data_IF_724085824325
#
_entry.id   IF_724085824325
#
_cell.length_a   1.000
_cell.length_b   1.000
_cell.length_c   1.000
_cell.angle_alpha   90.00
_cell.angle_beta   90.00
_cell.angle_gamma   90.00
#
_symmetry.space_group_name_H-M   'P 1'
#
loop_
_entity.id
_entity.type
_entity.pdbx_description
1 polymer ?
#
# COMPACT_ATOMS: atom_id res chain seq x y z
N UNK A 1 22.72 -33.14 0.74
CA UNK A 1 22.40 -32.13 1.23
C UNK A 1 21.27 -31.60 1.54
N UNK A 2 20.63 -31.90 2.51
CA UNK A 2 19.33 -31.42 2.69
C UNK A 2 19.48 -29.88 3.06
N UNK A 3 19.49 -29.07 2.26
CA UNK A 3 19.20 -27.45 2.15
C UNK A 3 18.17 -26.19 2.05
N UNK A 4 18.18 -25.67 3.21
CA UNK A 4 16.82 -24.90 2.98
C UNK A 4 17.17 -23.10 3.36
N UNK A 5 16.23 -22.39 2.77
CA UNK A 5 16.70 -21.11 2.62
C UNK A 5 15.74 -20.48 3.08
N UNK A 6 15.68 -19.65 4.37
CA UNK A 6 14.73 -19.17 5.33
C UNK A 6 14.82 -17.58 5.31
N UNK A 7 13.58 -17.03 4.76
CA UNK A 7 13.44 -15.54 4.82
C UNK A 7 13.25 -15.14 6.23
N UNK A 8 14.43 -14.32 7.16
CA UNK A 8 14.70 -13.90 8.11
C UNK A 8 13.88 -13.26 8.59
N UNK A 9 13.84 -12.35 7.82
CA UNK A 9 12.76 -10.60 8.12
C UNK A 9 12.39 -9.95 6.51
N UNK A 10 11.42 -10.81 6.63
CA UNK A 10 10.47 -10.65 4.99
C UNK A 10 9.68 -9.29 5.80
N UNK A 11 9.36 -8.16 5.06
CA UNK A 11 8.19 -7.61 4.66
C UNK A 11 7.42 -8.10 4.09
N UNK A 12 5.88 -8.30 4.79
CA UNK A 12 4.52 -8.98 4.53
C UNK A 12 3.89 -7.92 3.77
N UNK A 13 3.65 -8.31 2.01
CA UNK A 13 3.24 -7.63 0.89
C UNK A 13 1.76 -8.18 0.86
N UNK A 14 0.25 -7.88 1.16
CA UNK A 14 -1.06 -8.52 1.11
C UNK A 14 -1.40 -7.85 -0.25
N UNK A 15 -1.06 -9.05 -1.40
CA UNK A 15 -2.04 -8.76 -2.41
C UNK A 15 -3.47 -9.09 -2.72
N UNK A 16 -4.43 -8.98 -3.12
CA UNK A 16 -5.73 -9.53 -3.44
C UNK A 16 -6.54 -8.50 -4.51
N UNK A 17 -7.46 -9.22 -4.61
CA UNK A 17 -8.58 -8.40 -5.67
C UNK A 17 -9.60 -8.01 -5.17
N UNK A 18 -10.22 -6.90 -5.18
CA UNK A 18 -11.54 -6.28 -4.91
C UNK A 18 -12.67 -6.29 -5.81
N UNK A 19 -13.67 -6.72 -5.84
CA UNK A 19 -14.41 -6.22 -7.18
C UNK A 19 -15.67 -4.86 -6.35
N UNK A 20 -15.37 -3.68 -6.76
CA UNK A 20 -16.32 -2.88 -6.38
C UNK A 20 -17.18 -2.17 -7.95
N UNK A 21 -18.54 -1.80 -7.21
CA UNK A 21 -19.17 -1.37 -8.77
C UNK A 21 -18.26 -0.08 -9.16
N UNK A 22 -17.87 -0.26 -10.24
CA UNK A 22 -17.59 0.42 -11.27
C UNK A 22 -18.45 2.18 -11.64
N UNK A 23 -19.34 2.32 -11.28
CA UNK A 23 -20.72 2.88 -11.02
C UNK A 23 -20.26 4.53 -10.45
N UNK A 24 -19.26 4.56 -9.76
CA UNK A 24 -17.97 5.50 -9.22
C UNK A 24 -17.89 6.48 -10.36
N UNK A 25 -18.42 7.34 -10.34
CA UNK A 25 -17.77 8.83 -11.62
C UNK A 25 -16.62 9.74 -10.39
N UNK A 26 -15.63 8.93 -10.85
CA UNK A 26 -14.35 9.37 -10.49
C UNK A 26 -13.75 11.10 -10.85
N UNK A 27 -14.56 11.44 -12.25
CA UNK A 27 -14.09 12.57 -12.83
C UNK A 27 -14.95 13.74 -12.08
N UNK A 28 -15.92 13.60 -11.15
CA UNK A 28 -17.22 14.12 -10.53
C UNK A 28 -16.55 14.53 -9.25
N UNK A 29 -15.43 13.72 -8.67
CA UNK A 29 -14.84 14.02 -7.62
C UNK A 29 -13.91 14.83 -7.44
N UNK A 30 -14.10 16.23 -6.20
CA UNK A 30 -13.40 17.23 -6.20
C UNK A 30 -11.70 17.05 -6.06
N UNK A 31 -10.64 17.42 -6.72
CA UNK A 31 -9.06 17.01 -6.89
C UNK A 31 -8.62 18.32 -6.00
N UNK A 32 -7.21 18.00 -5.44
CA UNK A 32 -6.59 19.24 -5.64
C UNK A 32 -4.86 18.80 -5.68
N UNK A 33 -4.22 19.51 -6.76
CA UNK A 33 -2.93 19.65 -6.85
C UNK A 33 -2.21 19.26 -5.61
N UNK A 34 -1.30 18.11 -5.14
CA UNK A 34 -0.54 17.64 -4.18
C UNK A 34 0.52 19.20 -3.75
N UNK A 35 1.17 19.73 -3.06
CA UNK A 35 2.02 20.26 -2.59
C UNK A 35 3.80 19.83 -2.21
N UNK A 36 3.58 18.51 -2.10
CA UNK A 36 4.97 17.87 -1.50
C UNK A 36 5.26 16.04 -2.23
N UNK A 37 3.65 16.17 -2.86
CA UNK A 37 4.00 15.14 -4.29
C UNK A 37 3.41 15.44 -5.78
N UNK A 38 4.08 14.58 -6.59
CA UNK A 38 3.41 14.87 -7.68
C UNK A 38 1.55 14.08 -7.84
N UNK A 39 1.14 14.97 -8.73
CA UNK A 39 -0.47 14.69 -9.23
C UNK A 39 -1.39 15.25 -8.38
N UNK A 40 -2.48 14.40 -8.04
CA UNK A 40 -3.64 15.58 -7.25
C UNK A 40 -4.20 14.66 -6.45
N UNK A 41 -4.81 14.61 -5.41
CA UNK A 41 -5.69 13.97 -3.95
C UNK A 41 -7.05 14.70 -4.20
N UNK A 42 -7.96 13.53 -3.73
CA UNK A 42 -9.46 13.91 -3.50
C UNK A 42 -9.59 14.70 -2.35
N UNK A 43 -10.11 16.13 -2.16
CA UNK A 43 -10.08 16.95 -1.51
C UNK A 43 -10.93 16.59 -0.03
N UNK A 44 -11.90 15.27 0.25
CA UNK A 44 -12.10 14.86 0.98
C UNK A 44 -11.14 13.90 1.39
N UNK A 45 -10.38 13.59 2.60
CA UNK A 45 -9.82 12.46 3.47
C UNK A 45 -10.56 11.55 3.92
N UNK A 46 -11.60 11.49 3.64
CA UNK A 46 -12.18 10.24 4.67
C UNK A 46 -12.96 10.03 3.27
N UNK A 47 -13.10 9.27 2.14
CA UNK A 47 -13.57 9.20 1.39
C UNK A 47 -14.17 7.76 1.28
N UNK A 48 -13.93 6.88 2.08
CA UNK A 48 -14.22 5.79 2.40
C UNK A 48 -15.69 6.01 3.15
N UNK A 49 -15.72 7.07 4.14
CA UNK A 49 -16.80 7.08 5.07
C UNK A 49 -17.94 7.71 4.32
N UNK A 50 -17.88 7.84 2.94
CA UNK A 50 -18.82 8.60 2.14
C UNK A 50 -20.17 7.41 2.13
N UNK A 51 -20.93 7.62 1.67
CA UNK A 51 -22.35 6.70 1.06
C UNK A 51 -21.89 5.62 0.05
N UNK A 52 -21.13 6.22 -1.30
CA UNK A 52 -20.84 6.01 -2.58
C UNK A 52 -20.09 4.41 -1.73
N UNK A 53 -18.91 5.16 -1.17
CA UNK A 53 -17.99 4.28 -0.58
C UNK A 53 -18.11 2.90 0.07
N UNK A 54 -19.45 3.04 1.03
CA UNK A 54 -19.82 2.22 1.88
C UNK A 54 -19.46 1.00 2.07
N UNK A 55 -19.79 0.37 0.84
CA UNK A 55 -19.56 -1.42 0.30
C UNK A 55 -18.40 -1.55 0.21
N UNK A 56 -17.55 -0.69 -0.48
CA UNK A 56 -16.03 -0.93 -0.67
C UNK A 56 -15.23 -0.84 0.74
N UNK A 57 -16.13 -0.06 1.69
CA UNK A 57 -15.05 0.09 2.97
C UNK A 57 -15.57 -1.00 3.57
N UNK A 58 -15.88 -1.48 3.91
CA UNK A 58 -16.50 -2.94 4.23
C UNK A 58 -15.90 -4.27 3.94
N UNK A 59 -15.59 -3.90 2.13
CA UNK A 59 -14.45 -4.90 1.76
C UNK A 59 -13.03 -5.08 2.51
N UNK A 60 -13.23 -3.52 2.24
CA UNK A 60 -11.84 -3.16 2.66
C UNK A 60 -11.11 -3.41 4.39
N UNK A 61 -12.19 -2.70 4.89
CA UNK A 61 -11.89 -3.74 6.27
C UNK A 61 -12.03 -5.36 6.60
N UNK A 62 -12.43 -5.74 5.97
CA UNK A 62 -12.38 -7.49 5.86
C UNK A 62 -10.91 -8.03 5.59
N UNK A 63 -10.03 -7.46 4.13
CA UNK A 63 -9.10 -7.47 3.54
C UNK A 63 -8.28 -7.36 5.11
N UNK A 64 -8.00 -5.87 5.83
CA UNK A 64 -7.18 -5.47 6.49
C UNK A 64 -7.08 -6.29 7.84
N UNK A 65 -8.62 -6.58 8.33
CA UNK A 65 -8.53 -7.73 8.65
C UNK A 65 -7.98 -8.98 8.48
N UNK A 66 -8.23 -9.40 7.65
CA UNK A 66 -7.36 -10.83 7.30
C UNK A 66 -5.97 -10.34 7.34
N UNK A 67 -5.41 -9.35 6.88
CA UNK A 67 -3.94 -9.54 7.06
C UNK A 67 -3.83 -9.23 7.82
N UNK A 68 -3.81 -8.72 9.23
CA UNK A 68 -3.28 -8.39 10.54
C UNK A 68 -3.87 -9.72 11.69
N UNK A 69 -4.94 -10.33 11.58
CA UNK A 69 -5.28 -10.97 12.31
C UNK A 69 -5.40 -12.58 11.82
N UNK A 70 -4.88 -12.64 10.30
CA UNK A 70 -4.91 -14.05 9.77
C UNK A 70 -3.23 -14.14 9.28
N UNK A 71 -3.00 -12.98 8.68
CA UNK A 71 -1.48 -13.10 7.60
C UNK A 71 -0.77 -13.05 8.80
N UNK A 72 -0.70 -11.61 9.36
CA UNK A 72 0.40 -11.37 10.55
C UNK A 72 0.20 -12.00 12.34
N UNK A 73 -1.46 -12.92 12.14
CA UNK A 73 -1.88 -13.58 13.12
C UNK A 73 -1.39 -12.62 14.86
N UNK A 74 -2.00 -11.24 14.34
CA UNK A 74 -2.01 -10.62 15.23
C UNK A 74 -3.00 -11.02 16.60
N UNK A 75 -3.05 -11.13 17.48
CA UNK A 75 -3.50 -11.53 19.06
C UNK A 75 -4.83 -10.83 19.76
N UNK A 76 -4.70 -9.17 19.35
CA UNK A 76 -4.93 -7.99 20.14
C UNK A 76 -5.41 -6.92 19.16
N UNK A 77 -6.26 -6.15 19.75
CA UNK A 77 -6.60 -4.78 18.84
C UNK A 77 -8.03 -4.90 18.07
N UNK A 78 -8.47 -3.85 17.43
CA UNK A 78 -9.35 -3.55 16.62
C UNK A 78 -8.80 -3.02 15.48
N UNK A 79 -9.34 -2.56 14.16
CA UNK A 79 -8.55 -1.75 13.09
C UNK A 79 -9.55 -0.75 13.00
N UNK A 80 -8.99 0.47 13.25
CA UNK A 80 -9.51 2.22 13.12
C UNK A 80 -8.90 2.58 11.83
N UNK A 81 -9.92 2.93 11.07
CA UNK A 81 -9.73 3.47 9.88
C UNK A 81 -9.09 5.36 10.68
N UNK A 82 -8.31 5.84 9.41
CA UNK A 82 -7.89 7.01 9.55
C UNK A 82 -7.99 7.69 8.90
N UNK A 83 -7.44 7.47 7.09
CA UNK A 83 -7.31 8.66 6.30
C UNK A 83 -8.01 7.31 5.22
N UNK A 84 -8.88 7.84 4.32
CA UNK A 84 -8.59 7.67 3.05
C UNK A 84 -8.94 8.58 1.86
N UNK A 85 -8.19 8.57 0.65
CA UNK A 85 -8.63 9.77 -0.73
C UNK A 85 -8.24 8.96 -1.67
N UNK A 86 -8.70 9.51 -3.20
CA UNK A 86 -8.49 9.25 -4.23
C UNK A 86 -6.89 9.70 -4.51
N UNK A 87 -5.86 9.04 -5.14
CA UNK A 87 -4.96 9.83 -6.40
C UNK A 87 -5.38 9.57 -7.28
N UNK A 88 -5.36 10.52 -8.43
CA UNK A 88 -5.48 10.71 -9.39
C UNK A 88 -3.71 11.35 -10.04
N UNK A 89 -3.16 10.19 -10.74
CA UNK A 89 -2.37 10.72 -11.85
C UNK A 89 -2.37 10.97 -13.19
N UNK A 90 -2.42 12.13 -14.07
CA UNK A 90 -2.43 11.90 -15.21
C UNK A 90 -0.72 11.82 -16.07
N UNK A 91 -1.23 12.31 -17.14
CA UNK A 91 0.11 11.98 -17.62
C UNK A 91 1.05 12.99 -17.10
N UNK A 92 2.76 12.28 -17.21
CA UNK A 92 3.82 12.22 -16.19
C UNK A 92 3.57 12.77 -14.78
N UNK A 93 2.79 12.56 -14.05
CA UNK A 93 1.93 12.54 -12.87
C UNK A 93 2.45 10.81 -12.29
N UNK A 94 3.03 10.84 -10.66
CA UNK A 94 3.68 9.87 -10.00
C UNK A 94 3.71 9.94 -8.78
N UNK A 95 3.74 9.30 -7.68
CA UNK A 95 3.76 9.28 -6.47
C UNK A 95 5.60 9.25 -6.09
N UNK A 96 6.41 10.30 -5.56
CA UNK A 96 7.64 10.48 -4.97
C UNK A 96 7.39 8.48 -4.18
N UNK A 97 8.79 8.70 -3.52
CA UNK A 97 9.48 7.45 -2.40
C UNK A 97 8.87 7.98 -1.22
N UNK A 98 8.20 7.28 -0.58
CA UNK A 98 7.59 8.00 1.06
C UNK A 98 7.32 6.38 1.86
N UNK A 99 6.50 6.96 2.99
CA UNK A 99 6.21 6.13 4.09
C UNK A 99 4.76 7.04 4.49
N UNK A 100 3.91 6.36 5.20
CA UNK A 100 2.75 6.68 6.07
C UNK A 100 3.01 6.52 7.37
N UNK A 101 4.23 7.45 8.47
CA UNK A 101 4.09 7.86 9.23
C UNK A 101 3.07 7.93 10.51
N UNK A 102 1.94 7.93 10.09
CA UNK A 102 1.03 7.83 11.15
C UNK A 102 -0.22 7.00 11.02
N UNK A 103 0.46 5.69 10.65
CA UNK A 103 -0.90 4.20 10.39
C UNK A 103 -0.08 3.21 10.96
N UNK A 104 -0.33 1.79 10.76
CA UNK A 104 -0.17 1.10 11.14
C UNK A 104 -0.03 0.04 9.80
N UNK A 105 -1.11 0.29 9.00
CA UNK A 105 -1.66 -0.01 8.08
C UNK A 105 -1.98 0.90 7.08
N UNK A 106 -1.09 0.49 5.74
CA UNK A 106 -1.35 1.60 4.85
C UNK A 106 -2.08 0.75 3.41
N UNK A 107 -2.54 1.41 2.63
CA UNK A 107 -3.15 0.18 1.87
C UNK A 107 -3.32 0.55 0.20
N UNK A 108 -3.99 0.42 -1.02
CA UNK A 108 -3.76 1.24 -2.10
C UNK A 108 -4.75 -0.19 -2.97
N UNK A 109 -5.61 0.64 -3.22
CA UNK A 109 -7.17 -0.31 -4.30
C UNK A 109 -6.97 0.75 -5.70
N UNK A 110 -6.64 -0.12 -6.89
CA UNK A 110 -6.47 0.49 -8.41
C UNK A 110 -7.84 0.56 -8.43
N UNK A 111 -8.74 1.88 -8.93
CA UNK A 111 -9.60 2.17 -9.38
C UNK A 111 -10.02 2.15 -10.96
N UNK A 112 -9.27 3.03 -11.40
CA UNK A 112 -9.04 3.16 -13.08
C UNK A 112 -7.07 3.19 -13.29
N UNK A 113 -6.80 2.15 -14.19
CA UNK A 113 -5.57 1.82 -14.50
C UNK A 113 -5.47 1.67 -15.71
N UNK A 114 -4.69 2.63 -16.59
CA UNK A 114 -4.11 2.30 -18.02
C UNK A 114 -3.33 1.06 -18.20
N UNK A 115 -3.24 0.16 -19.14
CA UNK A 115 -2.35 -1.00 -19.39
C UNK A 115 -1.04 -0.51 -18.97
N UNK A 116 -0.01 -1.72 -19.01
CA UNK A 116 1.27 -1.17 -19.23
C UNK A 116 0.92 -1.05 -20.62
N UNK A 117 0.92 -1.23 -21.67
CA UNK A 117 1.09 -1.09 -23.25
C UNK A 117 0.81 0.42 -23.27
N UNK A 118 0.11 0.79 -22.66
CA UNK A 118 -0.51 2.28 -22.61
C UNK A 118 0.29 3.05 -21.88
N UNK A 119 1.30 2.69 -21.16
CA UNK A 119 2.21 3.48 -19.94
C UNK A 119 1.61 3.67 -18.90
N UNK A 120 0.24 2.95 -17.81
CA UNK A 120 0.44 3.03 -16.70
C UNK A 120 1.14 2.99 -15.46
N UNK A 121 2.17 2.29 -15.76
CA UNK A 121 3.01 2.05 -15.19
C UNK A 121 3.22 1.00 -14.10
N UNK A 122 4.16 1.40 -13.10
CA UNK A 122 4.32 0.09 -12.20
C UNK A 122 3.88 1.45 -10.28
N UNK A 123 3.62 -0.08 -9.75
CA UNK A 123 3.85 0.61 -8.55
C UNK A 123 5.24 -0.36 -7.89
N UNK A 124 6.21 0.46 -7.16
CA UNK A 124 6.85 -0.34 -6.21
C UNK A 124 7.03 -0.03 -4.97
N UNK A 125 7.80 -1.18 -4.41
CA UNK A 125 8.17 -1.28 -2.86
C UNK A 125 9.35 -1.65 -2.45
N UNK A 126 10.18 -0.81 -1.33
CA UNK A 126 11.49 -0.69 -1.42
C UNK A 126 11.74 -1.61 0.01
N UNK A 127 12.30 -2.40 0.42
CA UNK A 127 13.50 -2.98 1.52
C UNK A 127 13.75 -1.96 2.47
N UNK A 128 13.51 -1.26 3.52
CA UNK A 128 14.58 -0.52 4.49
C UNK A 128 15.93 -0.62 4.10
N UNK A 129 16.61 0.62 4.43
CA UNK A 129 18.06 0.67 4.07
C UNK A 129 18.45 -0.31 5.74
N UNK A 130 18.26 -0.29 6.46
CA UNK A 130 17.88 -1.08 7.48
C UNK A 130 18.18 -2.17 7.84
N UNK A 131 17.53 -2.53 6.76
CA UNK A 131 17.81 -4.21 6.82
C UNK A 131 18.91 -4.97 6.18
N UNK A 132 19.40 -5.47 6.37
CA UNK A 132 20.51 -6.63 5.97
C UNK A 132 20.23 -7.53 4.63
N UNK A 133 20.30 -6.71 3.23
CA UNK A 133 20.32 -7.22 2.01
C UNK A 133 21.39 -7.92 1.93
N UNK A 134 21.13 -8.22 0.73
CA UNK A 134 22.70 -8.99 -0.04
C UNK A 134 23.58 -7.78 -0.73
N UNK A 135 22.49 -6.62 -0.98
CA UNK A 135 22.84 -5.76 -1.27
C UNK A 135 23.98 -4.74 -0.27
N UNK A 136 24.52 -5.17 0.68
CA UNK A 136 25.40 -4.61 1.66
C UNK A 136 26.47 -3.81 2.22
N UNK A 137 27.33 -4.07 0.35
CA UNK A 137 28.75 -3.50 0.30
C UNK A 137 28.93 -2.77 -1.17
N UNK A 138 30.03 -2.33 -1.38
CA UNK A 138 31.08 -1.38 -2.67
C UNK A 138 30.57 -2.75 -3.97
N UNK A 139 30.25 -4.09 -3.57
CA UNK A 139 30.13 -5.02 -4.45
C UNK A 139 28.72 -5.63 -5.39
N UNK A 140 28.10 -4.82 -6.16
CA UNK A 140 27.20 -5.66 -6.53
C UNK A 140 26.85 -6.35 -7.37
N UNK A 141 27.07 -7.73 -7.32
CA UNK A 141 27.21 -8.86 -8.57
C UNK A 141 26.00 -9.18 -8.93
N UNK A 142 26.20 -9.52 -10.36
CA UNK A 142 24.54 -9.79 -11.25
C UNK A 142 24.17 -10.82 -10.47
N UNK A 143 23.12 -10.68 -10.83
CA UNK A 143 22.13 -12.06 -10.49
C UNK A 143 21.16 -12.30 -11.61
N UNK A 144 21.23 -13.69 -11.74
CA UNK A 144 20.39 -14.58 -12.66
C UNK A 144 18.93 -14.36 -12.35
N UNK A 145 18.30 -14.02 -11.52
CA UNK A 145 17.26 -13.81 -11.15
C UNK A 145 16.76 -13.21 -9.68
N UNK A 146 15.92 -12.22 -9.43
CA UNK A 146 15.70 -11.20 -8.22
C UNK A 146 14.80 -12.56 -7.88
N UNK A 147 14.60 -12.12 -6.75
CA UNK A 147 13.84 -13.29 -5.36
C UNK A 147 13.74 -12.62 -4.21
N UNK A 148 13.12 -13.31 -2.97
CA UNK A 148 13.35 -12.62 -1.75
C UNK A 148 13.89 -12.57 -0.98
N UNK A 149 15.56 -13.38 -1.54
CA UNK A 149 16.86 -13.09 -0.33
C UNK A 149 17.98 -11.91 -0.90
N UNK A 150 17.21 -11.26 -2.79
CA UNK A 150 18.56 -10.66 -2.99
C UNK A 150 17.88 -9.71 -3.81
N UNK A 151 16.71 -9.34 -3.97
CA UNK A 151 15.65 -8.26 -3.99
C UNK A 151 15.76 -7.06 -3.44
N UNK A 152 15.82 -5.80 -3.71
CA UNK A 152 15.68 -4.66 -2.29
C UNK A 152 14.53 -3.65 -3.00
N UNK A 153 14.22 -4.11 -3.84
CA UNK A 153 12.82 -3.39 -4.71
C UNK A 153 11.86 -4.44 -5.40
N UNK A 154 10.55 -4.30 -5.11
CA UNK A 154 9.85 -4.95 -5.86
C UNK A 154 8.54 -4.06 -6.54
N UNK A 155 8.59 -4.47 -7.82
CA UNK A 155 7.49 -3.68 -8.75
C UNK A 155 6.57 -4.71 -9.42
N UNK A 156 4.83 -4.08 -9.36
CA UNK A 156 3.82 -4.59 -9.94
C UNK A 156 2.98 -3.81 -11.00
N UNK A 157 2.87 -4.21 -11.91
CA UNK A 157 2.00 -3.97 -12.81
C UNK A 157 0.29 -3.95 -12.20
N UNK A 158 0.13 -2.62 -11.33
CA UNK A 158 -1.46 -2.96 -11.38
C UNK A 158 -2.40 -3.05 -12.23
N UNK A 159 -3.36 -3.59 -11.98
CA UNK A 159 -4.85 -3.52 -12.85
C UNK A 159 -5.93 -3.39 -12.00
N UNK A 160 -7.20 -2.99 -12.68
CA UNK A 160 -8.08 -2.81 -11.85
C UNK A 160 -9.06 -3.60 -11.11
N UNK A 161 -9.00 -3.31 -9.38
CA UNK A 161 -9.31 -4.36 -8.85
C UNK A 161 -8.39 -4.71 -7.75
N UNK A 162 -7.10 -4.35 -8.36
CA UNK A 162 -5.48 -5.06 -7.54
C UNK A 162 -5.60 -4.05 -6.02
N UNK A 163 -5.94 -4.96 -4.80
CA UNK A 163 -5.64 -4.45 -3.70
C UNK A 163 -4.51 -4.55 -2.93
N UNK A 164 -3.71 -3.42 -2.58
CA UNK A 164 -2.05 -4.18 -1.87
C UNK A 164 -2.26 -3.60 -0.76
N UNK A 165 -2.31 -4.23 0.78
CA UNK A 165 -1.83 -3.89 2.00
C UNK A 165 -0.34 -3.99 2.44
N UNK A 166 0.28 -3.27 3.08
CA UNK A 166 1.40 -3.24 3.71
C UNK A 166 1.88 -2.10 4.92
N UNK A 167 2.88 -2.77 5.81
CA UNK A 167 3.17 -1.98 7.07
C UNK A 167 3.40 -0.69 6.19
N UNK A 168 3.17 0.53 6.96
CA UNK A 168 2.58 1.97 6.88
C UNK A 168 3.85 2.64 6.55
N UNK A 169 5.32 2.08 7.66
CA UNK A 169 6.45 2.32 7.13
C UNK A 169 7.74 1.76 5.84
N UNK A 170 6.43 0.98 4.98
CA UNK A 170 7.42 0.54 3.95
C UNK A 170 7.51 1.52 2.52
N UNK A 171 8.82 2.05 2.45
CA UNK A 171 8.63 2.69 1.50
C UNK A 171 8.54 2.81 0.08
N UNK A 172 7.79 2.87 -0.41
CA UNK A 172 7.11 3.05 -2.13
C UNK A 172 7.05 4.15 -2.50
N UNK A 173 6.60 4.16 -4.07
CA UNK A 173 6.68 4.92 -5.41
C UNK A 173 5.97 4.25 -6.37
N UNK A 174 5.46 4.96 -7.42
CA UNK A 174 4.96 5.00 -8.59
C UNK A 174 5.67 5.54 -10.07
N UNK A 175 5.80 4.66 -11.21
CA UNK A 175 6.02 5.08 -12.32
C UNK A 175 5.20 6.35 -12.46
N UNK A 176 5.57 7.53 -13.30
CA UNK A 176 5.07 8.59 -13.86
C UNK A 176 4.29 7.39 -14.86
N UNK A 177 2.44 8.02 -14.42
CA UNK A 177 2.07 7.69 -16.08
C UNK A 177 1.80 8.49 -17.14
N UNK A 178 2.19 7.67 -18.20
CA UNK A 178 2.78 8.06 -19.34
C UNK A 178 1.54 8.04 -21.01
N UNK A 179 0.70 7.39 -19.93
CA UNK A 179 -0.71 7.58 -20.74
C UNK A 179 -1.69 8.87 -20.86
N UNK A 180 -2.08 8.77 -22.14
CA UNK A 180 -3.16 9.95 -22.04
C UNK A 180 -4.20 10.02 -20.94
N UNK A 181 -5.26 8.34 -20.77
CA UNK A 181 -6.03 8.31 -19.38
C UNK A 181 -5.22 8.56 -17.72
N UNK A 182 -5.98 8.58 -17.17
CA UNK A 182 -5.80 9.07 -15.61
C UNK A 182 -5.98 7.53 -14.99
N UNK A 183 -4.84 7.77 -14.18
CA UNK A 183 -4.72 6.54 -13.26
C UNK A 183 -5.63 7.11 -12.08
N UNK A 184 -6.21 6.44 -11.29
CA UNK A 184 -6.78 6.97 -10.19
C UNK A 184 -6.68 5.44 -9.16
N UNK A 185 -6.10 5.62 -8.01
CA UNK A 185 -6.10 4.98 -7.01
C UNK A 185 -6.54 5.24 -5.43
N UNK A 186 -7.70 4.63 -4.61
CA UNK A 186 -7.73 4.48 -3.20
C UNK A 186 -6.69 3.85 -2.46
N UNK A 187 -6.45 5.53 -1.67
CA UNK A 187 -5.35 5.17 -0.65
C UNK A 187 -5.58 4.86 0.43
N UNK A 188 -5.53 4.22 1.67
CA UNK A 188 -6.09 4.51 2.82
C UNK A 188 -5.09 3.84 4.00
N UNK A 189 -5.61 4.71 5.08
CA UNK A 189 -4.82 4.15 6.13
C UNK A 189 -5.53 3.43 7.52
N UNK A 190 -5.03 2.45 7.76
CA UNK A 190 -5.63 2.03 9.40
C UNK A 190 -4.48 2.03 10.68
N UNK A 191 -4.87 2.15 11.57
CA UNK A 191 -4.14 1.99 12.95
C UNK A 191 -4.98 0.91 13.83
N UNK A 192 -4.04 0.48 15.12
CA UNK A 192 -4.50 -0.82 15.89
C UNK A 192 -5.17 0.10 16.85
N UNK A 193 -6.70 -0.37 17.61
CA UNK A 193 -6.98 0.29 18.97
C UNK A 193 -7.19 -1.01 19.75
N UNK A 194 -6.80 -0.62 21.33
CA UNK A 194 -7.17 -1.48 21.98
C UNK A 194 -5.81 -1.52 22.97
N UNK A 195 -6.13 -2.49 23.76
CA UNK A 195 -5.23 -2.81 24.89
C UNK A 195 -3.64 -3.87 24.40
N UNK A 196 -2.78 -3.33 24.57
CA UNK A 196 -1.52 -3.59 24.58
C UNK A 196 -0.66 -4.38 25.33
N UNK A 197 0.33 -5.49 25.05
CA UNK A 197 0.69 -6.27 26.67
C UNK A 197 0.13 -6.35 27.30
N UNK A 198 0.76 -6.85 28.85
CA UNK A 198 0.11 -7.35 29.77
C UNK A 198 -0.12 -6.32 30.88
N UNK A 199 -1.01 -5.73 31.31
CA UNK A 199 -1.36 -4.73 32.09
C UNK A 199 -0.82 -4.32 33.41
N UNK A 200 -0.29 -5.39 33.68
CA UNK A 200 1.09 -4.91 34.88
C UNK A 200 2.17 -4.72 34.10
N UNK A 201 2.43 -4.60 32.77
CA UNK A 201 3.99 -4.71 32.53
C UNK A 201 3.74 -3.06 32.09
N UNK A 202 5.50 -2.66 32.06
CA UNK A 202 5.86 -1.17 31.75
C UNK A 202 5.54 -0.98 30.18
N UNK A 203 5.14 -1.93 29.21
CA UNK A 203 5.27 -1.36 28.27
C UNK A 203 3.29 -1.60 27.61
N UNK A 204 2.70 -1.70 28.99
CA UNK A 204 1.43 -1.36 28.44
C UNK A 204 0.99 -0.29 27.95
N UNK A 205 -0.14 -0.36 26.75
CA UNK A 205 -0.43 0.77 25.91
C UNK A 205 -2.23 0.40 25.61
N UNK A 206 -2.65 1.33 26.12
CA UNK A 206 -4.37 1.67 25.68
C UNK A 206 -4.21 2.53 24.54
N UNK A 207 -4.81 1.99 23.18
CA UNK A 207 -5.46 3.09 22.30
C UNK A 207 -6.65 3.14 21.81
#
# INVERSE_FOLDING_TARGET
MDTQNVPLFSTPLYKSTVNYNQDIDLEKIDYERYTSNNGFGSKNKEILLTRKFHSLKKQIDKHVEIYLFKCLELSQGRIRHIRSWINLHQRGDYAQTHIHANSFVSGILYLKVPSEEEGGGKIYFMCPESQPTFKTSTINPERKHHNVFNSSVWGFIPVIGDLYLFPSHTYHYTDANKSTEGRYALSFNYFLEGSFGKKDAIEYLEL
#
